data_IF_013069502833
#
_entry.id   IF_013069502833
#
_cell.length_a   1.000
_cell.length_b   1.000
_cell.length_c   1.000
_cell.angle_alpha   90.00
_cell.angle_beta   90.00
_cell.angle_gamma   90.00
#
_symmetry.space_group_name_H-M   'P 1'
#
loop_
_entity.id
_entity.type
_entity.pdbx_description
1 polymer ?
#
# COMPACT_ATOMS: atom_id res chain seq x y z
N UNK A 1 -6.46 -2.83 -17.23
CA UNK A 1 -6.69 -1.81 -17.20
C UNK A 1 -5.60 -1.53 -16.09
N UNK A 2 -4.89 0.00 -16.18
CA UNK A 2 -3.81 -0.08 -15.41
C UNK A 2 -4.15 0.10 -13.50
N UNK A 3 -4.13 -0.91 -12.78
CA UNK A 3 -3.52 -0.57 -11.50
C UNK A 3 -2.25 -0.81 -10.73
N UNK A 4 -2.43 -0.03 -9.87
CA UNK A 4 -1.19 0.35 -8.88
C UNK A 4 -1.35 -1.12 -7.60
N UNK A 5 0.19 -1.62 -7.63
CA UNK A 5 -0.08 -2.97 -6.49
C UNK A 5 1.27 -2.45 -5.83
N UNK A 6 0.50 -2.00 -3.74
CA UNK A 6 1.50 -1.63 -3.02
C UNK A 6 1.39 -2.79 -2.35
N UNK A 7 2.86 -3.30 -2.09
CA UNK A 7 3.57 -4.35 -1.19
C UNK A 7 4.03 -3.95 0.00
N UNK A 8 4.34 -4.48 1.03
CA UNK A 8 5.49 -4.16 1.96
C UNK A 8 5.50 -5.61 2.68
N UNK A 9 6.26 -5.58 4.24
CA UNK A 9 6.00 -6.23 5.17
C UNK A 9 5.02 -5.62 5.83
N UNK A 10 4.27 -6.53 6.63
CA UNK A 10 3.22 -6.16 7.69
C UNK A 10 4.10 -5.24 8.88
N UNK A 11 4.01 -4.15 9.82
CA UNK A 11 4.19 -3.92 10.44
C UNK A 11 4.00 -4.60 11.64
N UNK A 12 5.31 -5.02 12.69
CA UNK A 12 5.65 -5.81 13.74
C UNK A 12 5.60 -7.29 13.37
N UNK A 13 5.49 -7.74 12.25
CA UNK A 13 5.58 -9.23 10.97
C UNK A 13 6.31 -8.99 10.29
N UNK A 14 7.64 -9.43 10.36
CA UNK A 14 8.78 -9.51 9.64
C UNK A 14 8.81 -10.58 8.18
N UNK A 15 7.74 -11.12 8.42
CA UNK A 15 7.86 -12.47 7.56
C UNK A 15 5.97 -12.55 6.81
N UNK A 16 5.61 -11.85 7.26
CA UNK A 16 3.90 -11.50 6.54
C UNK A 16 4.19 -10.34 5.51
N UNK A 17 4.37 -10.54 4.11
CA UNK A 17 3.58 -9.32 3.10
C UNK A 17 2.29 -9.38 2.85
N UNK A 18 2.09 -7.89 2.87
CA UNK A 18 0.41 -7.79 2.56
C UNK A 18 0.08 -6.65 1.17
N UNK A 19 -0.45 -6.76 0.57
CA UNK A 19 -0.32 -6.02 -0.61
C UNK A 19 -1.84 -5.39 -0.76
N UNK A 20 -2.22 -3.83 -1.53
CA UNK A 20 -3.30 -3.35 -1.61
C UNK A 20 -3.39 -2.76 -3.11
N UNK A 21 -4.13 -3.10 -3.84
CA UNK A 21 -4.28 -3.17 -5.36
C UNK A 21 -5.28 -1.76 -5.25
N UNK A 22 -5.08 -1.15 -6.04
CA UNK A 22 -5.94 0.19 -6.50
C UNK A 22 -6.08 0.72 -7.76
N UNK A 23 -7.21 1.08 -8.36
CA UNK A 23 -7.35 1.75 -9.95
C UNK A 23 -6.62 3.00 -9.78
N UNK A 24 -5.94 3.06 -10.52
CA UNK A 24 -5.15 4.56 -11.02
C UNK A 24 -6.34 5.23 -11.84
N UNK A 25 -7.18 4.80 -12.19
CA UNK A 25 -7.88 5.82 -12.82
C UNK A 25 -9.44 6.38 -11.89
N UNK A 26 -10.23 5.05 -10.86
CA UNK A 26 -11.03 5.30 -10.25
C UNK A 26 -11.02 5.65 -8.54
N UNK A 27 -9.51 5.27 -8.50
CA UNK A 27 -9.33 5.15 -6.78
C UNK A 27 -8.54 6.42 -6.14
N UNK A 28 -8.94 6.93 -4.99
CA UNK A 28 -8.08 8.14 -4.90
C UNK A 28 -7.22 7.32 -3.79
N UNK A 29 -6.01 8.05 -3.31
CA UNK A 29 -4.91 7.09 -3.32
C UNK A 29 -4.62 8.18 -1.77
N UNK A 30 -3.92 7.67 -0.79
CA UNK A 30 -3.31 8.32 -0.15
C UNK A 30 -1.99 7.55 0.55
N UNK A 31 -0.70 8.13 0.56
CA UNK A 31 0.09 7.52 0.92
C UNK A 31 0.89 8.21 2.40
N UNK A 32 0.83 7.78 3.50
CA UNK A 32 1.85 8.72 4.77
C UNK A 32 2.47 8.08 5.16
N UNK A 33 3.74 8.35 5.52
CA UNK A 33 4.90 8.12 6.00
C UNK A 33 5.23 8.76 7.69
N UNK A 34 6.01 7.37 8.36
CA UNK A 34 6.13 7.99 9.67
C UNK A 34 7.55 7.54 9.55
N UNK A 35 8.31 7.60 10.79
CA UNK A 35 9.92 6.94 11.13
C UNK A 35 9.65 5.10 10.89
N UNK A 36 8.64 5.12 11.59
CA UNK A 36 8.63 3.30 11.78
C UNK A 36 8.05 2.62 10.64
N UNK A 37 6.74 3.30 9.77
CA UNK A 37 5.61 3.01 8.77
C UNK A 37 5.49 3.76 7.90
N UNK A 38 4.77 2.71 6.78
CA UNK A 38 4.45 3.33 5.78
C UNK A 38 3.16 2.76 5.68
N UNK A 39 2.22 3.72 5.16
CA UNK A 39 0.69 3.48 5.31
C UNK A 39 -0.13 4.11 4.05
N UNK A 40 -0.69 2.85 3.17
CA UNK A 40 -1.74 3.04 2.20
C UNK A 40 -2.82 2.83 2.36
N UNK A 41 -3.22 3.79 2.09
CA UNK A 41 -5.11 3.91 2.26
C UNK A 41 -5.79 4.12 0.59
N UNK A 42 -6.55 3.73 0.49
CA UNK A 42 -7.67 3.34 -0.62
C UNK A 42 -8.62 4.46 0.09
N UNK A 43 -8.90 5.81 -0.21
CA UNK A 43 -10.31 6.89 0.30
C UNK A 43 -11.42 6.39 -0.15
N UNK A 44 -11.75 5.34 -1.78
CA UNK A 44 -12.53 5.01 -2.34
C UNK A 44 -13.43 4.08 -1.72
N UNK A 45 -12.49 2.97 -1.05
CA UNK A 45 -13.21 1.66 -0.75
C UNK A 45 -13.06 1.67 1.13
N UNK A 46 -11.93 2.11 1.71
CA UNK A 46 -11.92 2.30 2.93
C UNK A 46 -10.34 1.35 2.70
N UNK A 47 -10.10 0.58 2.18
CA UNK A 47 -9.22 -0.16 2.29
C UNK A 47 -7.72 0.66 2.58
N UNK A 48 -6.91 -0.25 3.50
CA UNK A 48 -5.61 0.13 4.05
C UNK A 48 -4.69 -0.65 4.05
N UNK A 49 -3.09 -0.44 4.21
CA UNK A 49 -2.10 -1.51 4.49
C UNK A 49 -1.51 -0.33 5.20
N UNK A 50 -0.94 -1.22 6.25
CA UNK A 50 0.75 -0.74 7.08
C UNK A 50 1.63 -1.50 6.85
N UNK A 51 2.99 -1.34 6.79
CA UNK A 51 3.68 -1.63 6.30
C UNK A 51 4.75 -1.37 6.93
N UNK A 52 6.58 -1.81 7.45
CA UNK A 52 7.73 -1.48 8.14
C UNK A 52 8.30 -0.32 6.69
N UNK A 53 8.39 0.96 7.24
CA UNK A 53 8.47 1.80 6.39
C UNK A 53 9.48 1.82 5.09
N UNK A 54 10.70 0.86 5.67
CA UNK A 54 11.20 0.80 4.07
C UNK A 54 10.96 -0.73 3.21
N UNK A 55 10.08 -1.14 3.86
CA UNK A 55 9.76 -2.39 2.80
C UNK A 55 8.37 -2.01 1.69
N UNK A 56 8.17 -0.74 1.80
CA UNK A 56 7.19 -0.50 0.74
C UNK A 56 7.41 -0.57 -0.40
N UNK A 57 6.52 -1.17 -1.45
CA UNK A 57 6.96 -0.90 -3.26
C UNK A 57 5.69 -0.45 -3.84
N UNK A 58 6.00 -0.15 -4.92
CA UNK A 58 4.79 0.23 -6.00
C UNK A 58 5.25 0.06 -7.15
N UNK A 59 3.80 -0.86 -7.85
CA UNK A 59 4.37 -1.61 -9.12
C UNK A 59 3.22 -1.34 -10.39
N UNK A 60 3.23 -0.68 -11.31
CA UNK A 60 2.09 -0.90 -11.80
C UNK A 60 2.08 -2.39 -12.57
N UNK A 61 0.96 -3.03 -12.41
CA UNK A 61 0.53 -4.06 -13.43
C UNK A 61 -0.61 -3.62 -13.86
N UNK A 62 -0.79 -4.86 -15.20
CA UNK A 62 -1.69 -4.62 -16.17
C UNK A 62 -3.20 -5.45 -16.28
#
# INVERSE_FOLDING_TARGET
MTKLSYSGLKYKENDVEINLLVDIQNDWLEVTHTKEVSQVMNKSTGEYIIVNRNTLKCEAVS
#
